data_IF_532228614571
#
_entry.id   IF_532228614571
#
_cell.length_a   1.000
_cell.length_b   1.000
_cell.length_c   1.000
_cell.angle_alpha   90.00
_cell.angle_beta   90.00
_cell.angle_gamma   90.00
#
_symmetry.space_group_name_H-M   'P 1'
#
loop_
_entity.id
_entity.type
_entity.pdbx_description
1 polymer ?
#
# COMPACT_ATOMS: atom_id res chain seq x y z
N UNK A 1 -12.27 15.51 -38.12
CA UNK A 1 -12.04 15.02 -37.41
C UNK A 1 -10.56 14.40 -36.70
N UNK A 2 -10.22 14.86 -36.17
CA UNK A 2 -9.09 14.85 -35.39
C UNK A 2 -8.80 14.94 -34.25
N UNK A 3 -9.26 13.89 -33.31
CA UNK A 3 -9.37 14.57 -32.01
C UNK A 3 -10.02 13.38 -30.72
N UNK A 4 -10.44 12.12 -31.12
CA UNK A 4 -10.62 10.97 -30.30
C UNK A 4 -9.37 10.38 -30.15
N UNK A 5 -8.86 9.91 -30.81
CA UNK A 5 -7.80 8.72 -31.19
C UNK A 5 -6.25 9.08 -30.08
N UNK A 6 -6.24 10.32 -30.42
CA UNK A 6 -4.51 10.52 -29.45
C UNK A 6 -4.61 11.33 -27.89
N UNK A 7 -6.30 11.22 -27.68
CA UNK A 7 -6.26 11.38 -25.80
C UNK A 7 -6.35 10.18 -25.05
N UNK A 8 -6.63 8.83 -25.76
CA UNK A 8 -7.04 7.90 -25.08
C UNK A 8 -5.98 7.16 -24.56
N UNK A 9 -4.64 7.28 -25.02
CA UNK A 9 -3.41 6.99 -23.75
C UNK A 9 -2.95 7.85 -22.69
N UNK A 10 -2.83 9.04 -23.53
CA UNK A 10 -2.64 9.89 -22.17
C UNK A 10 -4.01 10.06 -20.79
N UNK A 11 -5.12 9.90 -21.18
CA UNK A 11 -6.13 9.49 -20.15
C UNK A 11 -6.54 8.25 -19.54
N UNK A 12 -6.02 7.03 -20.10
CA UNK A 12 -5.29 6.05 -19.77
C UNK A 12 -3.93 5.88 -18.80
N UNK A 13 -3.23 6.54 -18.88
CA UNK A 13 -1.60 7.34 -18.28
C UNK A 13 -2.37 7.77 -16.96
N UNK A 14 -3.01 9.06 -16.84
CA UNK A 14 -3.60 9.58 -15.92
C UNK A 14 -4.29 8.92 -14.84
N UNK A 15 -5.35 8.08 -15.81
CA UNK A 15 -6.18 6.93 -14.26
C UNK A 15 -5.08 5.87 -13.82
N UNK A 16 -4.05 5.54 -14.69
CA UNK A 16 -3.03 5.01 -13.46
C UNK A 16 -2.23 5.32 -12.90
N UNK A 17 -1.71 6.35 -13.05
CA UNK A 17 -0.98 7.77 -12.15
C UNK A 17 -2.10 7.65 -10.99
N UNK A 18 -2.76 8.77 -10.77
CA UNK A 18 -4.12 8.87 -9.81
C UNK A 18 -4.21 7.57 -9.11
N UNK A 19 -4.58 6.27 -9.79
CA UNK A 19 -4.76 5.14 -8.72
C UNK A 19 -4.21 4.34 -7.69
N UNK A 20 -2.52 4.80 -8.46
CA UNK A 20 -1.39 4.28 -8.12
C UNK A 20 -0.97 5.31 -6.80
N UNK A 21 -1.18 6.46 -6.89
CA UNK A 21 -0.69 7.50 -5.91
C UNK A 21 -1.69 7.63 -5.08
N UNK A 22 -3.12 7.45 -5.19
CA UNK A 22 -3.77 6.91 -3.83
C UNK A 22 -4.09 6.19 -3.18
N UNK A 23 -3.38 4.84 -4.19
CA UNK A 23 -3.33 3.52 -3.21
C UNK A 23 -1.70 3.92 -2.30
N UNK A 24 -0.76 4.54 -2.74
CA UNK A 24 0.18 4.55 -2.03
C UNK A 24 -0.24 5.73 -0.82
N UNK A 25 -0.62 6.85 -1.01
CA UNK A 25 -1.03 7.73 0.17
C UNK A 25 -2.05 7.12 1.07
N UNK A 26 -3.29 6.21 0.43
CA UNK A 26 -4.09 4.82 1.40
C UNK A 26 -3.12 4.34 2.56
N UNK A 27 -1.98 3.80 1.47
CA UNK A 27 -1.36 2.63 2.53
C UNK A 27 -0.64 3.81 3.52
N UNK A 28 0.02 4.39 3.46
CA UNK A 28 0.95 5.36 4.21
C UNK A 28 0.30 6.16 5.39
N UNK A 29 -1.37 6.65 4.70
CA UNK A 29 -1.91 6.93 5.66
C UNK A 29 -2.26 5.27 7.19
N UNK A 30 -1.96 4.54 6.74
CA UNK A 30 -2.65 3.56 7.56
C UNK A 30 -1.31 2.60 8.33
N UNK A 31 -0.17 2.64 7.75
CA UNK A 31 1.14 2.25 8.03
C UNK A 31 1.80 3.36 8.55
N UNK A 32 1.81 4.03 8.18
CA UNK A 32 2.51 5.35 8.70
C UNK A 32 4.42 5.34 8.19
N UNK A 33 4.29 4.27 6.98
CA UNK A 33 5.45 4.50 6.17
C UNK A 33 4.79 5.65 4.99
N UNK A 34 6.46 6.51 4.72
CA UNK A 34 6.45 7.24 3.69
C UNK A 34 5.74 6.52 2.59
N UNK A 35 4.88 7.62 1.50
CA UNK A 35 5.41 6.87 -0.32
C UNK A 35 6.41 6.65 -0.93
N UNK A 36 7.20 7.26 -0.63
CA UNK A 36 8.50 7.07 -1.00
C UNK A 36 8.99 5.46 -0.44
N UNK A 37 9.23 5.34 1.19
CA UNK A 37 9.51 3.51 1.26
C UNK A 37 8.24 2.26 0.71
N UNK A 38 6.81 3.21 0.67
CA UNK A 38 6.26 2.39 0.32
C UNK A 38 6.38 2.10 -1.53
N UNK A 39 6.50 3.12 -2.18
CA UNK A 39 7.03 2.43 -3.56
C UNK A 39 8.13 1.73 -3.60
N UNK A 40 9.37 1.87 -3.00
CA UNK A 40 10.48 1.27 -3.19
C UNK A 40 10.30 -0.40 -2.55
N UNK A 41 9.72 -0.20 -1.39
CA UNK A 41 9.75 -1.25 -0.41
C UNK A 41 8.39 -2.85 -1.37
N UNK A 42 7.40 -1.48 -2.12
CA UNK A 42 6.50 -2.67 -3.44
C UNK A 42 7.36 -3.19 -4.58
N UNK A 43 8.54 -2.15 -5.28
CA UNK A 43 9.41 -2.97 -6.44
C UNK A 43 10.37 -4.30 -6.00
N UNK A 44 10.58 -4.02 -4.77
CA UNK A 44 11.83 -4.49 -3.78
C UNK A 44 10.95 -5.91 -3.25
N UNK A 45 9.91 -5.83 -3.18
CA UNK A 45 8.86 -7.15 -2.94
C UNK A 45 8.28 -8.11 -4.04
N UNK A 46 8.20 -7.39 -4.97
CA UNK A 46 8.62 -7.99 -6.50
C UNK A 46 9.12 -8.23 -7.04
N UNK A 47 10.59 -7.65 -6.82
CA UNK A 47 11.53 -8.75 -6.86
C UNK A 47 11.94 -9.73 -6.28
N UNK A 48 10.99 -10.24 -5.45
CA UNK A 48 11.37 -11.04 -4.08
C UNK A 48 10.13 -11.84 -4.40
N UNK A 49 9.21 -12.01 -4.63
CA UNK A 49 8.01 -12.75 -5.21
C UNK A 49 7.15 -12.67 -4.16
N UNK A 50 7.38 -11.21 -3.72
CA UNK A 50 5.81 -10.67 -2.93
C UNK A 50 5.06 -9.16 -3.73
N UNK A 51 4.38 -8.98 -2.72
CA UNK A 51 3.92 -7.64 -3.52
C UNK A 51 3.48 -6.30 -1.95
N UNK A 52 3.38 -5.24 -2.93
CA UNK A 52 2.96 -3.91 -1.89
C UNK A 52 1.80 -4.36 -0.66
N UNK A 53 0.61 -4.76 -1.21
CA UNK A 53 -0.20 -5.24 0.18
C UNK A 53 0.32 -6.28 1.07
N UNK A 54 1.50 -7.20 0.95
CA UNK A 54 1.56 -8.10 1.67
C UNK A 54 2.75 -7.45 2.59
N UNK A 55 3.76 -6.33 2.09
CA UNK A 55 3.86 -5.20 3.04
C UNK A 55 3.37 -4.98 3.99
N UNK A 56 2.18 -4.30 3.26
CA UNK A 56 0.90 -3.28 4.11
C UNK A 56 0.50 -4.01 5.33
N UNK A 57 -0.10 -5.60 4.88
CA UNK A 57 -0.10 -6.39 6.03
C UNK A 57 0.67 -6.68 7.11
N UNK A 58 2.01 -6.91 6.84
CA UNK A 58 3.21 -7.20 7.75
C UNK A 58 3.63 -6.19 8.35
N UNK A 59 3.44 -4.92 7.62
CA UNK A 59 3.84 -3.52 8.57
C UNK A 59 2.72 -3.38 9.56
N UNK A 60 1.56 -3.66 9.30
CA UNK A 60 0.71 -3.41 9.94
C UNK A 60 0.31 -4.31 11.49
N UNK A 61 0.51 -5.43 10.99
CA UNK A 61 0.74 -6.79 12.03
C UNK A 61 1.65 -6.72 12.83
N UNK A 62 2.94 -6.05 12.48
CA UNK A 62 4.25 -5.80 13.39
C UNK A 62 3.85 -4.46 13.91
N UNK A 63 3.33 -3.68 13.83
CA UNK A 63 2.84 -2.47 14.65
C UNK A 63 1.85 -3.00 15.69
N UNK A 64 1.20 -3.80 15.48
CA UNK A 64 0.62 -4.71 16.10
C UNK A 64 1.22 -5.73 17.11
N UNK A 65 1.71 -6.35 16.71
CA UNK A 65 2.92 -7.29 18.20
C UNK A 65 3.90 -6.62 18.67
N UNK A 66 4.16 -5.26 18.19
CA UNK A 66 5.23 -4.09 18.86
C UNK A 66 4.56 -3.57 19.89
N UNK A 67 2.88 -3.38 19.54
CA UNK A 67 1.80 -2.47 21.18
C UNK A 67 1.95 -3.94 21.64
N UNK A 68 1.30 -5.07 21.44
CA UNK A 68 1.05 -6.68 22.19
C UNK A 68 2.35 -6.17 23.38
N UNK A 69 3.53 -6.71 22.42
CA UNK A 69 4.93 -7.03 23.53
C UNK A 69 5.00 -5.86 24.71
N UNK A 70 4.55 -4.37 24.29
CA UNK A 70 4.76 -3.08 25.26
C UNK A 70 3.65 -3.63 26.05
N UNK A 71 2.46 -4.17 25.95
CA UNK A 71 1.81 -4.19 26.87
C UNK A 71 1.57 -5.41 27.91
N UNK A 72 2.81 -6.17 27.60
CA UNK A 72 3.13 -7.54 28.28
C UNK A 72 2.93 -8.58 27.28
N UNK A 73 2.09 -9.02 26.23
CA UNK A 73 1.97 -10.09 26.28
C UNK A 73 3.06 -10.98 25.54
N UNK A 74 2.92 -11.96 26.31
CA UNK A 74 4.20 -13.15 26.34
C UNK A 74 4.69 -13.76 24.72
N UNK A 75 3.96 -13.72 24.14
CA UNK A 75 4.27 -14.61 22.81
C UNK A 75 4.66 -13.64 22.19
N UNK A 76 4.51 -12.15 22.15
CA UNK A 76 4.80 -10.99 21.17
C UNK A 76 6.14 -10.81 21.80
N UNK A 77 6.51 -10.75 23.41
CA UNK A 77 7.69 -10.53 23.73
C UNK A 77 8.68 -11.87 23.82
N UNK A 78 8.89 -12.87 23.76
CA UNK A 78 9.15 -14.08 23.26
C UNK A 78 9.83 -14.25 21.58
N UNK A 79 8.86 -13.53 20.96
CA UNK A 79 8.79 -13.57 19.47
C UNK A 79 10.28 -12.27 18.92
N UNK A 80 10.25 -11.08 20.29
CA UNK A 80 11.28 -10.13 19.63
C UNK A 80 12.53 -10.29 20.74
N UNK A 81 12.27 -11.32 21.88
CA UNK A 81 13.78 -11.65 22.56
C UNK A 81 14.28 -12.91 21.71
N UNK A 82 13.29 -13.54 21.02
CA UNK A 82 14.22 -14.95 19.78
C UNK A 82 15.24 -13.50 19.00
N UNK A 83 14.48 -12.77 18.56
CA UNK A 83 15.57 -11.40 17.54
C UNK A 83 16.42 -11.07 18.63
N UNK A 84 16.34 -11.07 19.80
CA UNK A 84 18.00 -10.43 20.27
C UNK A 84 17.24 -9.04 20.38
N UNK A 85 15.97 -8.74 20.42
CA UNK A 85 15.74 -7.15 20.08
C UNK A 85 14.63 -7.15 21.92
N UNK A 86 14.79 -5.92 22.12
CA UNK A 86 13.99 -4.95 23.31
C UNK A 86 12.93 -4.47 22.89
N UNK A 87 12.05 -3.95 23.62
CA UNK A 87 11.08 -2.82 22.92
C UNK A 87 11.78 -1.50 23.31
N UNK A 88 12.72 -1.05 24.14
CA UNK A 88 13.11 -0.16 23.90
C UNK A 88 14.15 0.31 22.92
N UNK A 89 15.01 -0.86 22.09
CA UNK A 89 15.64 -0.57 20.74
C UNK A 89 14.26 -0.47 19.67
N UNK A 90 13.33 -0.87 19.84
CA UNK A 90 12.02 -0.30 18.81
C UNK A 90 11.18 0.83 18.87
N UNK A 91 11.25 1.11 20.63
CA UNK A 91 10.86 2.69 20.99
C UNK A 91 11.31 3.54 19.99
N UNK A 92 9.89 4.62 19.11
CA UNK A 92 10.61 5.87 18.99
C UNK A 92 11.09 5.94 17.47
N UNK A 93 11.49 4.58 17.19
CA UNK A 93 11.53 3.98 15.53
C UNK A 93 10.14 4.52 14.85
N UNK A 94 10.95 5.28 13.09
CA UNK A 94 9.25 5.17 12.34
C UNK A 94 9.20 3.61 12.20
N UNK A 95 8.23 3.56 11.66
CA UNK A 95 7.77 2.42 11.24
C UNK A 95 8.48 1.45 10.23
N UNK A 96 9.07 2.88 9.17
CA UNK A 96 10.15 2.02 8.44
C UNK A 96 11.58 1.46 9.02
N UNK A 97 11.91 2.27 9.72
CA UNK A 97 12.63 1.21 10.66
C UNK A 97 12.68 0.38 11.30
N UNK A 98 12.09 0.34 12.21
CA UNK A 98 11.56 -1.08 12.98
C UNK A 98 11.11 -2.18 11.82
N UNK A 99 10.64 -1.67 10.78
CA UNK A 99 10.86 -3.34 9.58
C UNK A 99 12.02 -3.46 9.41
N UNK A 100 12.74 -2.74 8.52
CA UNK A 100 13.87 -2.75 8.86
C UNK A 100 14.88 -3.29 9.46
N UNK A 101 14.75 -3.10 10.75
CA UNK A 101 15.30 -3.64 11.69
C UNK A 101 15.19 -5.14 12.29
N UNK A 102 14.08 -5.34 12.74
CA UNK A 102 13.34 -6.69 12.81
C UNK A 102 14.02 -7.44 11.40
N UNK A 103 13.67 -7.00 10.17
CA UNK A 103 13.83 -7.49 8.84
C UNK A 103 16.11 -8.48 8.79
N UNK A 104 16.54 -7.67 9.50
CA UNK A 104 17.83 -7.41 9.43
C UNK A 104 17.94 -8.62 11.23
N UNK A 105 17.17 -8.31 11.82
CA UNK A 105 17.54 -9.61 12.67
C UNK A 105 16.80 -10.72 12.70
N UNK A 106 15.65 -11.13 11.41
CA UNK A 106 15.06 -12.08 11.10
C UNK A 106 16.19 -13.23 10.40
N UNK A 107 16.77 -11.79 9.37
CA UNK A 107 17.78 -12.94 8.56
C UNK A 107 18.72 -13.37 9.28
N UNK A 108 19.20 -13.49 10.66
CA UNK A 108 20.31 -13.38 11.08
C UNK A 108 20.10 -14.78 11.88
N UNK A 109 18.48 -15.27 11.75
CA UNK A 109 18.19 -16.44 12.03
C UNK A 109 18.48 -17.56 11.26
N UNK A 110 19.77 -18.48 11.81
CA UNK A 110 19.86 -19.56 10.84
C UNK A 110 19.11 -20.86 10.36
N UNK A 111 17.82 -20.94 11.40
CA UNK A 111 17.14 -22.37 10.86
C UNK A 111 15.53 -21.65 10.27
N UNK A 112 15.76 -22.28 9.17
CA UNK A 112 14.49 -21.91 8.54
C UNK A 112 13.46 -22.24 9.19
N UNK A 113 13.09 -22.97 9.50
CA UNK A 113 11.30 -23.57 10.60
C UNK A 113 11.41 -22.15 11.86
N UNK A 114 12.40 -21.86 12.34
CA UNK A 114 12.27 -20.22 13.07
C UNK A 114 12.09 -19.54 12.97
N UNK A 115 13.25 -19.07 11.52
CA UNK A 115 12.89 -18.05 10.93
C UNK A 115 11.17 -17.73 10.54
N UNK A 116 10.83 -18.81 9.93
CA UNK A 116 9.61 -18.73 9.69
C UNK A 116 8.25 -18.51 10.61
N UNK A 117 8.56 -18.88 11.43
CA UNK A 117 7.59 -18.91 13.09
C UNK A 117 8.00 -17.76 13.54
N UNK A 118 8.35 -17.14 13.58
CA UNK A 118 9.28 -15.64 14.10
C UNK A 118 8.70 -14.74 12.85
N UNK A 119 8.42 -14.77 11.58
CA UNK A 119 8.34 -14.10 10.43
C UNK A 119 6.69 -13.85 10.67
N UNK A 120 5.98 -15.42 10.96
CA UNK A 120 4.63 -15.50 11.15
C UNK A 120 3.89 -14.57 12.46
N UNK A 121 4.83 -15.00 13.39
CA UNK A 121 4.33 -14.21 14.70
C UNK A 121 4.11 -12.54 14.68
N UNK A 122 5.33 -12.13 13.82
CA UNK A 122 5.93 -10.39 13.73
C UNK A 122 4.71 -10.20 12.80
N UNK A 123 4.81 -10.46 11.77
CA UNK A 123 4.56 -10.35 10.20
C UNK A 123 2.91 -10.91 9.84
N UNK A 124 2.40 -12.10 11.10
CA UNK A 124 1.39 -12.82 10.81
C UNK A 124 1.44 -13.30 9.28
N UNK A 125 0.06 -13.60 8.59
CA UNK A 125 0.09 -14.08 7.34
C UNK A 125 0.57 -14.13 6.52
N UNK A 126 1.21 -12.84 6.19
CA UNK A 126 2.08 -12.40 5.54
C UNK A 126 3.50 -12.53 5.21
N UNK A 127 4.04 -12.96 6.64
CA UNK A 127 5.53 -13.21 7.30
C UNK A 127 6.49 -13.96 6.33
N UNK A 128 5.82 -15.20 5.90
CA UNK A 128 6.75 -16.11 5.14
C UNK A 128 6.69 -15.67 3.49
N UNK A 129 5.79 -14.90 3.35
CA UNK A 129 5.98 -14.25 1.93
C UNK A 129 6.95 -12.73 1.82
N UNK A 130 6.94 -12.12 3.40
CA UNK A 130 7.74 -11.26 2.98
C UNK A 130 9.30 -11.87 3.17
N UNK A 131 9.88 -13.68 3.51
CA UNK A 131 11.44 -14.03 3.69
C UNK A 131 11.88 -13.41 2.43
N UNK A 132 11.70 -13.25 1.47
CA UNK A 132 12.43 -13.54 0.57
C UNK A 132 13.01 -11.94 0.54
N UNK A 133 11.65 -11.27 0.74
CA UNK A 133 12.57 -9.53 0.67
C UNK A 133 13.61 -9.22 1.68
N UNK A 134 13.45 -9.72 2.88
CA UNK A 134 13.99 -9.96 4.21
C UNK A 134 15.59 -10.62 4.16
N UNK A 135 15.71 -11.25 2.82
CA UNK A 135 16.84 -11.86 2.74
C UNK A 135 17.99 -11.10 2.03
N UNK A 136 19.52 -11.10 3.04
CA UNK A 136 20.26 -10.43 3.50
C UNK A 136 19.99 -8.98 4.60
N UNK A 137 19.12 -8.74 4.89
CA UNK A 137 18.68 -8.15 5.95
C UNK A 137 18.54 -6.47 5.64
N UNK A 138 19.03 -5.79 6.76
CA UNK A 138 18.91 -4.29 6.33
C UNK A 138 20.13 -3.89 4.91
N UNK A 139 21.11 -4.34 4.38
CA UNK A 139 21.78 -4.42 2.60
C UNK A 139 21.11 -5.04 2.17
N UNK A 140 20.76 -5.63 2.12
CA UNK A 140 19.65 -6.29 1.22
C UNK A 140 18.63 -5.20 0.41
N UNK A 141 17.49 -5.01 1.35
CA UNK A 141 16.80 -4.62 1.54
C UNK A 141 17.09 -2.50 0.60
N UNK A 142 18.01 -2.38 1.48
CA UNK A 142 18.41 -1.31 0.81
C UNK A 142 19.32 -1.17 -0.70
N UNK A 143 19.72 -1.93 -0.96
CA UNK A 143 20.33 -2.46 -2.38
C UNK A 143 19.01 -2.35 -3.38
N UNK A 144 17.74 -3.25 -2.94
CA UNK A 144 16.31 -2.83 -3.87
C UNK A 144 15.91 -1.83 -3.88
N UNK A 145 15.81 -1.05 -2.49
CA UNK A 145 15.37 0.43 -2.73
C UNK A 145 16.44 1.10 -3.57
N UNK A 146 17.77 0.89 -3.43
CA UNK A 146 18.28 2.05 -4.00
C UNK A 146 18.36 1.91 -5.79
N UNK A 147 17.82 0.42 -5.93
CA UNK A 147 17.27 0.37 -7.74
C UNK A 147 16.07 1.08 -7.95
N UNK A 148 15.55 0.70 -7.17
CA UNK A 148 13.97 1.47 -7.29
C UNK A 148 13.92 2.74 -7.64
N UNK A 149 15.14 3.83 -6.82
CA UNK A 149 15.50 4.91 -7.14
C UNK A 149 16.36 5.37 -8.44
N UNK A 150 16.75 4.30 -8.80
CA UNK A 150 17.88 4.52 -9.64
C UNK A 150 17.10 4.66 -11.22
N UNK A 151 16.44 3.59 -11.30
CA UNK A 151 14.94 3.42 -12.03
C UNK A 151 14.09 4.48 -12.05
N UNK A 152 13.62 5.45 -10.99
CA UNK A 152 12.88 6.35 -10.55
C UNK A 152 11.35 5.93 -10.69
N UNK A 153 11.15 5.20 -9.90
CA UNK A 153 10.02 4.71 -9.80
C UNK A 153 9.48 5.05 -7.88
N UNK A 154 10.68 5.31 -7.13
CA UNK A 154 10.11 6.40 -6.74
C UNK A 154 8.99 7.51 -6.26
N UNK A 155 7.73 7.32 -5.74
CA UNK A 155 6.78 8.09 -5.43
C UNK A 155 7.40 8.95 -4.37
N UNK A 156 6.89 10.33 -4.77
CA UNK A 156 7.04 11.48 -3.77
C UNK A 156 5.50 11.02 -2.41
N UNK A 157 5.95 11.32 -1.80
CA UNK A 157 4.70 11.49 -0.46
C UNK A 157 3.26 12.73 -1.15
N UNK A 158 4.00 13.86 -1.38
CA UNK A 158 3.46 14.80 -2.15
C UNK A 158 3.13 14.75 -4.18
N UNK A 159 3.47 13.40 -4.03
CA UNK A 159 2.94 13.37 -5.40
C UNK A 159 1.52 12.58 -5.19
N UNK A 160 2.42 11.50 -3.92
CA UNK A 160 0.78 10.43 -3.59
C UNK A 160 -0.25 11.35 -3.27
N UNK A 161 -0.04 12.26 -2.85
CA UNK A 161 -1.21 13.30 -2.08
C UNK A 161 -2.07 13.97 -3.26
N UNK A 162 -1.36 14.07 -4.43
CA UNK A 162 -2.09 15.17 -5.24
C UNK A 162 -2.54 14.01 -6.46
N UNK A 163 -1.95 12.86 -6.28
CA UNK A 163 -3.11 11.79 -7.22
C UNK A 163 -4.13 11.12 -6.61
N UNK A 164 -3.84 11.30 -5.15
CA UNK A 164 -5.04 10.58 -4.37
C UNK A 164 -6.31 11.50 -4.43
N UNK A 165 -5.58 13.06 -4.51
CA UNK A 165 -6.96 14.16 -4.80
C UNK A 165 -7.27 14.59 -6.14
N UNK A 166 -6.77 14.19 -6.95
CA UNK A 166 -6.92 13.92 -8.41
C UNK A 166 -7.95 12.83 -8.93
N UNK A 167 -7.69 11.23 -8.16
CA UNK A 167 -8.95 10.46 -7.82
C UNK A 167 -10.28 10.86 -7.24
N UNK A 168 -10.45 11.70 -6.04
CA UNK A 168 -11.51 12.01 -4.89
C UNK A 168 -12.05 12.69 -6.03
N UNK A 169 -11.51 13.96 -6.46
CA UNK A 169 -11.94 15.08 -7.29
C UNK A 169 -13.03 14.22 -8.57
N UNK A 170 -12.43 13.44 -9.12
CA UNK A 170 -13.11 12.00 -10.34
C UNK A 170 -13.92 11.66 -10.17
N UNK A 171 -14.08 10.98 -8.88
CA UNK A 171 -15.23 10.53 -8.02
C UNK A 171 -16.06 10.88 -7.97
N UNK A 172 -15.97 12.65 -7.53
CA UNK A 172 -17.33 13.20 -6.90
C UNK A 172 -17.22 13.88 -8.47
N UNK A 173 -16.86 14.19 -9.85
CA UNK A 173 -17.26 14.91 -11.14
C UNK A 173 -17.92 13.66 -11.65
N UNK A 174 -17.84 11.96 -11.72
CA UNK A 174 -18.48 11.31 -11.83
C UNK A 174 -19.68 10.72 -10.90
N UNK A 175 -19.60 11.12 -9.94
CA UNK A 175 -21.09 10.78 -9.22
C UNK A 175 -22.06 12.03 -9.51
N UNK A 176 -21.82 12.96 -9.88
CA UNK A 176 -22.64 14.41 -10.19
C UNK A 176 -23.08 14.57 -11.52
N UNK A 177 -21.44 14.21 -12.64
CA UNK A 177 -22.51 13.62 -13.86
C UNK A 177 -23.46 12.42 -14.09
N UNK A 178 -23.45 11.46 -12.99
CA UNK A 178 -24.35 10.10 -13.20
C UNK A 178 -25.87 11.15 -12.68
N UNK A 179 -26.11 11.53 -11.42
CA UNK A 179 -26.85 11.95 -10.98
C UNK A 179 -27.65 12.99 -12.02
N UNK A 180 -26.54 14.02 -12.50
CA UNK A 180 -27.56 15.39 -13.55
C UNK A 180 -27.81 14.33 -15.12
N UNK A 181 -27.68 13.03 -15.29
CA UNK A 181 -28.24 11.96 -16.35
C UNK A 181 -29.42 11.63 -15.91
N UNK A 182 -28.98 11.16 -14.55
CA UNK A 182 -30.86 10.71 -14.42
C UNK A 182 -31.27 11.49 -13.71
N UNK A 183 -31.41 12.78 -13.62
CA UNK A 183 -32.30 13.91 -13.48
C UNK A 183 -32.57 13.78 -14.89
N UNK A 184 -31.95 14.39 -16.10
CA UNK A 184 -32.17 14.52 -17.20
C UNK A 184 -33.29 13.18 -17.91
N UNK A 185 -32.97 12.08 -17.53
CA UNK A 185 -33.28 11.12 -18.08
C UNK A 185 -35.02 10.93 -17.18
N UNK A 186 -35.22 11.55 -16.19
CA UNK A 186 -36.35 11.30 -15.22
C UNK A 186 -37.56 12.22 -16.19
N UNK A 187 -36.80 13.35 -16.00
CA UNK A 187 -37.67 14.61 -16.85
C UNK A 187 -38.02 13.88 -18.04
N UNK A 188 -36.79 13.63 -18.95
CA UNK A 188 -37.68 12.98 -20.30
C UNK A 188 -38.23 11.82 -19.97
N UNK A 189 -38.49 10.67 -19.36
CA UNK A 189 -39.37 9.66 -19.19
C UNK A 189 -40.56 10.08 -18.96
N UNK A 190 -40.47 10.99 -17.99
CA UNK A 190 -42.06 12.02 -17.82
C UNK A 190 -43.02 12.73 -19.06
N UNK A 191 -41.88 12.94 -19.72
CA UNK A 191 -42.21 13.91 -21.23
C UNK A 191 -42.65 12.75 -22.15
N UNK A 192 -42.27 11.36 -22.08
CA UNK A 192 -42.55 10.68 -23.10
C UNK A 192 -43.80 9.87 -22.95
N UNK A 193 -43.98 9.54 -21.25
CA UNK A 193 -45.22 8.98 -21.17
C UNK A 193 -46.31 9.76 -21.00
N UNK A 194 -46.00 11.05 -21.04
CA UNK A 194 -47.11 11.99 -21.28
C UNK A 194 -47.88 12.18 -22.34
N UNK A 195 -46.94 12.29 -23.71
CA UNK A 195 -47.37 12.12 -25.06
C UNK A 195 -48.01 11.06 -25.02
N UNK A 196 -47.79 9.55 -24.51
CA UNK A 196 -47.95 8.66 -24.57
C UNK A 196 -49.25 8.13 -24.30
N UNK A 197 -49.94 8.41 -23.08
CA UNK A 197 -50.71 9.15 -22.56
C UNK A 197 -52.46 9.70 -23.23
N UNK A 198 -51.84 10.92 -24.33
CA UNK A 198 -52.64 11.32 -25.36
C UNK A 198 -52.98 11.05 -26.07
N UNK A 199 -52.16 10.05 -26.93
CA UNK A 199 -52.26 9.31 -28.15
C UNK A 199 -53.59 7.88 -27.99
N UNK A 200 -53.54 7.43 -26.84
CA UNK A 200 -54.18 6.77 -26.41
C UNK A 200 -55.98 7.27 -26.02
#
# INVERSE_FOLDING_TARGET
AVGAAGLEPLTLAGKHFAAAGDTLDKMSKRTGLSAEALSELGFAAEQSGANLESVEKGVRKMQQTILDAAQGTKTAQDAFQALGLTFEELDGLTPEEQFTLIGDRLDRIADPTTKAALAMEIFGRAGTQLLPLLQGGAAGMDTLRRQARSLGLTVSTETAAKAALLTDTLNILRRVVKDLAFDVGSVLADAVISVANQIT
#
